data_IF_805859027534
#
_entry.id   IF_805859027534
#
_cell.length_a   1.000
_cell.length_b   1.000
_cell.length_c   1.000
_cell.angle_alpha   90.00
_cell.angle_beta   90.00
_cell.angle_gamma   90.00
#
_symmetry.space_group_name_H-M   'P 1'
#
loop_
_entity.id
_entity.type
_entity.pdbx_description
1 polymer ?
#
# COMPACT_ATOMS: atom_id res chain seq x y z
N UNK A 1 2.14 6.75 20.59
CA UNK A 1 1.02 6.12 19.40
C UNK A 1 0.56 7.93 19.09
N UNK A 2 0.15 7.64 17.56
CA UNK A 2 -0.20 8.91 16.97
C UNK A 2 -1.90 8.40 16.52
N UNK A 3 -2.65 9.23 15.96
CA UNK A 3 -4.23 8.81 15.80
C UNK A 3 -4.54 9.58 14.53
N UNK A 4 -5.17 9.56 13.29
CA UNK A 4 -6.19 10.43 12.29
C UNK A 4 -7.21 9.53 12.82
N UNK A 5 -8.19 10.52 13.42
CA UNK A 5 -9.67 10.31 13.54
C UNK A 5 -10.34 10.50 12.06
N UNK A 6 -11.22 9.91 11.36
CA UNK A 6 -11.78 10.76 10.16
C UNK A 6 -13.46 10.79 10.50
N UNK A 7 -13.87 12.03 9.94
CA UNK A 7 -15.81 11.73 10.18
C UNK A 7 -16.26 12.11 8.71
N UNK A 8 -17.16 11.33 7.77
CA UNK A 8 -17.15 11.65 6.51
C UNK A 8 -19.10 11.71 6.71
N UNK A 9 -19.65 13.15 6.27
CA UNK A 9 -20.50 13.17 5.81
C UNK A 9 -21.42 13.53 4.87
N UNK A 10 -22.49 13.13 4.17
CA UNK A 10 -23.22 13.23 2.93
C UNK A 10 -23.39 14.60 2.87
N UNK A 11 -23.69 15.85 1.65
CA UNK A 11 -23.71 17.04 2.14
C UNK A 11 -25.31 16.63 0.81
N UNK A 12 -26.11 17.55 0.61
CA UNK A 12 -27.78 17.81 -0.09
C UNK A 12 -27.41 17.65 -1.86
N UNK A 13 -25.69 18.28 -1.66
CA UNK A 13 -25.49 18.30 -3.60
C UNK A 13 -24.77 17.07 -3.87
N UNK A 14 -24.60 15.88 -3.00
CA UNK A 14 -24.26 14.87 -3.56
C UNK A 14 -22.89 14.56 -3.32
N UNK A 15 -21.87 15.98 -2.43
CA UNK A 15 -20.81 16.37 -2.49
C UNK A 15 -20.36 15.25 -0.70
N UNK A 16 -19.32 15.36 -0.20
CA UNK A 16 -19.09 14.57 0.80
C UNK A 16 -18.10 15.66 1.33
N UNK A 17 -18.07 16.01 3.01
CA UNK A 17 -17.38 16.39 4.00
C UNK A 17 -16.96 15.45 4.92
N UNK A 18 -15.17 15.47 4.65
CA UNK A 18 -14.83 14.16 5.59
C UNK A 18 -14.41 15.61 6.71
N UNK A 19 -14.50 15.24 7.71
CA UNK A 19 -13.97 16.18 8.94
C UNK A 19 -12.77 15.15 9.22
N UNK A 20 -11.51 15.92 10.15
CA UNK A 20 -10.74 15.07 10.43
C UNK A 20 -9.77 16.22 11.37
N UNK A 21 -9.34 14.74 12.66
CA UNK A 21 -8.74 15.46 13.55
C UNK A 21 -6.84 14.54 13.54
N UNK A 22 -6.33 15.27 13.33
CA UNK A 22 -5.05 14.50 13.41
C UNK A 22 -3.83 14.72 15.24
N UNK A 23 -3.76 13.45 16.05
CA UNK A 23 -3.51 13.32 16.71
C UNK A 23 -2.10 12.95 17.32
N UNK A 24 -1.36 13.87 17.88
CA UNK A 24 0.28 13.23 18.16
C UNK A 24 0.38 12.54 19.93
N UNK A 25 1.20 11.89 19.75
CA UNK A 25 2.11 11.09 21.09
C UNK A 25 0.92 11.05 22.40
N UNK A 26 -0.48 10.38 21.76
CA UNK A 26 -1.29 10.32 22.61
C UNK A 26 -1.13 9.57 24.15
N UNK A 27 -0.40 8.87 24.12
CA UNK A 27 -0.26 8.08 25.41
C UNK A 27 1.09 8.62 25.94
N UNK A 28 1.16 9.55 25.66
CA UNK A 28 2.24 10.68 26.39
C UNK A 28 1.48 11.15 27.74
N UNK A 29 1.95 11.29 28.90
CA UNK A 29 1.59 11.91 29.89
C UNK A 29 1.89 13.76 29.97
N UNK A 30 0.99 14.60 29.51
CA UNK A 30 1.21 16.42 29.43
C UNK A 30 0.65 16.77 30.27
N UNK A 31 1.28 18.13 30.95
CA UNK A 31 0.78 18.99 31.77
C UNK A 31 -0.25 20.03 31.21
N UNK A 32 -0.84 19.81 29.62
CA UNK A 32 -1.61 20.63 28.93
C UNK A 32 -2.98 19.97 28.59
N UNK A 33 -4.10 20.77 28.33
CA UNK A 33 -5.14 20.13 27.54
C UNK A 33 -4.43 19.55 26.42
N UNK A 34 -5.03 18.37 26.08
CA UNK A 34 -4.51 17.54 24.64
C UNK A 34 -5.19 18.20 23.77
N UNK A 35 -4.95 18.72 22.84
CA UNK A 35 -5.19 19.44 21.16
C UNK A 35 -4.80 18.90 20.43
N UNK A 36 -5.87 18.30 19.12
CA UNK A 36 -5.25 17.79 17.86
C UNK A 36 -4.08 18.93 17.23
N UNK A 37 -2.93 18.29 16.86
CA UNK A 37 -1.95 19.11 15.89
C UNK A 37 -2.13 20.03 15.06
N UNK A 38 -3.00 18.95 14.10
CA UNK A 38 -4.07 19.89 12.97
C UNK A 38 -5.52 19.10 12.68
N UNK A 39 -5.92 19.78 11.65
CA UNK A 39 -7.17 19.08 11.84
C UNK A 39 -8.12 20.60 11.01
N UNK A 40 -9.36 20.11 10.53
CA UNK A 40 -10.13 20.76 9.84
C UNK A 40 -11.51 19.83 8.68
N UNK A 41 -11.47 20.35 7.53
CA UNK A 41 -12.50 19.35 6.68
C UNK A 41 -11.94 19.30 5.48
N UNK A 42 -12.22 18.52 4.66
CA UNK A 42 -11.88 18.01 2.85
C UNK A 42 -13.39 17.82 2.39
N UNK A 43 -13.59 19.05 1.51
CA UNK A 43 -14.92 18.38 0.41
C UNK A 43 -14.40 17.48 -0.14
N UNK A 44 -15.09 16.87 -0.63
CA UNK A 44 -14.73 15.94 -1.59
C UNK A 44 -16.12 15.60 -2.42
N UNK A 45 -15.61 15.91 -3.95
CA UNK A 45 -16.99 15.61 -5.27
C UNK A 45 -15.74 14.19 -5.69
N UNK A 46 -17.17 13.49 -6.02
CA UNK A 46 -16.36 11.63 -6.81
C UNK A 46 -16.67 11.91 -8.21
N UNK A 47 -16.20 11.74 -9.30
CA UNK A 47 -16.03 11.75 -10.41
C UNK A 47 -17.46 10.54 -11.21
N UNK A 48 -18.55 11.28 -12.03
CA UNK A 48 -19.49 10.38 -11.78
C UNK A 48 -19.48 8.90 -12.16
N UNK A 49 -18.51 8.10 -12.51
CA UNK A 49 -18.34 6.73 -12.86
C UNK A 49 -18.42 5.90 -11.37
N UNK A 50 -18.07 6.37 -10.54
CA UNK A 50 -18.21 5.88 -8.90
C UNK A 50 -19.32 6.28 -8.63
N UNK A 51 -20.25 4.87 -8.94
CA UNK A 51 -21.68 4.99 -8.43
C UNK A 51 -21.95 4.48 -7.25
N UNK A 52 -21.44 3.27 -6.54
CA UNK A 52 -21.22 2.61 -5.29
C UNK A 52 -20.47 3.02 -4.07
N UNK A 53 -21.37 2.91 -3.27
CA UNK A 53 -20.45 3.58 -1.98
C UNK A 53 -19.95 4.30 -1.60
N UNK A 54 -19.89 5.20 -2.55
CA UNK A 54 -19.61 6.92 -2.65
C UNK A 54 -19.09 7.96 -1.68
N UNK A 55 -20.05 7.49 -0.19
CA UNK A 55 -19.20 7.97 0.88
C UNK A 55 -17.87 7.33 1.60
N UNK A 56 -18.14 6.03 1.29
CA UNK A 56 -17.27 5.22 1.84
C UNK A 56 -15.87 5.73 0.80
N UNK A 57 -15.85 5.64 -0.37
CA UNK A 57 -14.93 5.98 -1.35
C UNK A 57 -14.37 7.48 -1.60
N UNK A 58 -14.99 8.52 -0.53
CA UNK A 58 -15.04 9.46 -0.51
C UNK A 58 -13.77 9.82 0.91
N UNK A 59 -14.82 8.84 1.95
CA UNK A 59 -13.37 8.99 3.27
C UNK A 59 -12.16 8.36 3.11
N UNK A 60 -12.14 7.20 2.34
CA UNK A 60 -10.54 6.81 2.20
C UNK A 60 -9.96 7.19 1.29
N UNK A 61 -10.56 8.28 0.08
CA UNK A 61 -9.91 9.72 -0.60
C UNK A 61 -9.25 10.50 0.67
N UNK A 62 -10.42 11.02 1.34
CA UNK A 62 -9.66 12.00 2.20
C UNK A 62 -8.46 11.07 3.21
N UNK A 63 -8.54 10.08 3.48
CA UNK A 63 -7.48 9.61 4.27
C UNK A 63 -6.24 9.68 3.21
N UNK A 64 -6.18 9.12 2.04
CA UNK A 64 -5.08 8.94 0.96
C UNK A 64 -4.71 10.39 0.77
N UNK A 65 -5.51 11.37 0.89
CA UNK A 65 -4.93 12.96 0.64
C UNK A 65 -3.85 13.53 2.05
N UNK A 66 -4.87 12.86 2.49
CA UNK A 66 -4.12 13.53 4.39
C UNK A 66 -2.63 12.94 4.39
N UNK A 67 -2.65 11.22 4.42
CA UNK A 67 -1.54 10.47 4.38
C UNK A 67 -0.41 10.96 3.39
N UNK A 68 -0.25 10.82 2.46
CA UNK A 68 0.19 10.58 0.91
C UNK A 68 0.40 11.65 0.35
N UNK A 69 -0.27 12.58 0.11
CA UNK A 69 -0.29 13.98 -0.75
C UNK A 69 0.05 15.45 0.58
N UNK A 70 -0.80 15.63 1.63
CA UNK A 70 -0.48 16.14 2.57
C UNK A 70 0.85 15.69 3.88
N UNK A 71 0.63 14.86 3.82
CA UNK A 71 1.70 14.10 4.68
C UNK A 71 1.51 14.44 5.94
N UNK A 72 0.82 14.20 6.81
CA UNK A 72 0.18 14.92 8.00
C UNK A 72 0.64 14.59 9.10
N UNK A 73 1.67 13.16 8.64
CA UNK A 73 2.20 12.74 9.95
C UNK A 73 3.46 12.97 9.52
N UNK A 74 4.33 13.05 8.61
CA UNK A 74 5.55 13.40 8.56
C UNK A 74 6.01 12.75 6.99
N UNK A 75 6.87 13.82 6.31
CA UNK A 75 7.59 12.70 4.94
C UNK A 75 8.09 11.33 5.38
N UNK A 76 7.70 10.22 4.36
CA UNK A 76 8.18 8.71 4.61
C UNK A 76 8.10 7.89 5.73
N UNK A 77 7.08 8.49 6.53
CA UNK A 77 6.15 7.57 7.64
C UNK A 77 5.09 6.73 6.93
N UNK A 78 5.20 5.83 7.74
CA UNK A 78 4.51 4.43 7.55
C UNK A 78 3.48 3.94 8.46
N UNK A 79 2.48 3.15 8.69
CA UNK A 79 1.64 2.88 9.37
C UNK A 79 2.11 2.42 11.01
N UNK A 80 3.27 2.22 11.32
CA UNK A 80 3.98 2.33 12.34
C UNK A 80 3.27 3.63 14.04
N UNK A 81 3.09 2.40 14.61
CA UNK A 81 1.95 3.29 15.62
C UNK A 81 1.27 4.45 15.41
N UNK A 82 0.33 3.96 14.62
CA UNK A 82 -0.82 4.88 14.16
C UNK A 82 -1.96 4.06 14.07
N UNK A 83 -3.24 4.72 14.82
CA UNK A 83 -4.21 4.39 14.42
C UNK A 83 -4.98 5.50 13.55
N UNK A 84 -5.81 5.06 12.98
CA UNK A 84 -6.88 5.35 12.11
C UNK A 84 -8.52 4.85 12.48
N UNK A 85 -8.97 5.86 13.15
CA UNK A 85 -10.62 6.35 12.98
C UNK A 85 -10.97 6.52 11.89
N UNK A 86 -12.02 5.60 11.58
CA UNK A 86 -13.21 5.71 9.94
C UNK A 86 -14.19 5.72 10.82
N UNK A 87 -15.04 6.13 9.73
CA UNK A 87 -16.82 6.15 10.19
C UNK A 87 -17.38 5.74 9.65
N UNK A 88 -17.19 4.36 8.51
CA UNK A 88 -17.45 3.50 8.04
C UNK A 88 -16.85 2.16 7.97
N UNK A 89 -17.53 1.28 8.76
CA UNK A 89 -17.15 -0.47 9.44
C UNK A 89 -16.41 -1.20 8.19
N UNK A 90 -17.21 -1.29 6.80
CA UNK A 90 -16.69 -1.72 5.54
C UNK A 90 -15.20 -1.33 5.65
N UNK A 91 -14.37 0.11 5.72
CA UNK A 91 -13.13 0.54 6.00
C UNK A 91 -12.22 -0.64 5.99
N UNK A 92 -12.66 -0.74 7.74
CA UNK A 92 -11.85 -1.81 8.92
C UNK A 92 -12.01 -3.22 8.09
N UNK A 93 -13.34 -3.39 7.63
CA UNK A 93 -13.34 -5.09 7.11
C UNK A 93 -12.62 -5.25 5.59
N UNK A 94 -12.23 -3.90 5.14
CA UNK A 94 -11.26 -4.27 3.64
C UNK A 94 -9.96 -4.81 4.04
N UNK A 95 -9.76 -3.90 5.80
CA UNK A 95 -8.18 -3.95 5.95
C UNK A 95 -8.07 -4.64 7.47
N UNK A 96 -9.34 -5.41 7.58
CA UNK A 96 -8.83 -7.11 8.56
C UNK A 96 -7.71 -7.81 7.76
N UNK A 97 -6.52 -7.16 9.16
CA UNK A 97 -5.31 -8.46 9.26
C UNK A 97 -5.04 -9.54 9.12
N UNK A 98 -5.73 -9.96 9.48
CA UNK A 98 -5.95 -11.61 9.51
C UNK A 98 -6.43 -12.11 8.13
N UNK A 99 -7.39 -11.55 7.63
CA UNK A 99 -7.81 -12.25 6.76
C UNK A 99 -6.63 -11.88 5.06
N UNK A 100 -5.98 -10.31 5.61
CA UNK A 100 -5.35 -9.59 4.33
C UNK A 100 -4.02 -11.08 4.34
N UNK A 101 -3.49 -11.29 5.43
CA UNK A 101 -2.21 -12.08 6.01
C UNK A 101 -2.59 -13.38 5.40
N UNK A 102 -3.91 -13.97 5.59
CA UNK A 102 -4.15 -15.65 4.86
C UNK A 102 -4.33 -15.58 4.06
N UNK A 103 -5.40 -14.30 2.77
CA UNK A 103 -5.92 -14.33 1.50
C UNK A 103 -5.19 -13.63 0.32
N UNK A 104 -4.48 -12.61 1.14
CA UNK A 104 -4.49 -11.15 0.21
C UNK A 104 -5.66 -10.68 -0.03
N UNK A 105 -6.82 -10.86 0.91
CA UNK A 105 -7.92 -9.99 0.63
C UNK A 105 -8.43 -9.50 2.26
N UNK A 106 -8.88 -8.24 2.11
CA UNK A 106 -9.67 -8.46 3.64
C UNK A 106 -11.27 -8.52 3.53
N UNK A 107 -11.90 -9.03 4.48
CA UNK A 107 -13.44 -9.53 4.74
C UNK A 107 -14.26 -8.52 4.31
N UNK A 108 -14.09 -7.93 3.07
CA UNK A 108 -15.24 -7.44 1.90
C UNK A 108 -15.31 -8.13 0.68
N UNK A 109 -16.50 -7.98 0.61
CA UNK A 109 -17.30 -8.33 -0.60
C UNK A 109 -17.43 -7.32 -1.50
N UNK A 110 -17.19 -5.67 -1.16
CA UNK A 110 -17.45 -4.68 -2.22
C UNK A 110 -15.69 -4.64 -2.33
N UNK A 111 -15.64 -4.87 -4.02
CA UNK A 111 -14.34 -4.76 -4.81
C UNK A 111 -13.88 -3.25 -4.55
N UNK A 112 -14.60 -2.38 -5.17
CA UNK A 112 -14.19 -1.09 -5.30
C UNK A 112 -13.98 -0.21 -4.40
N UNK A 113 -14.00 -1.22 -2.70
CA UNK A 113 -13.55 0.05 -1.40
C UNK A 113 -12.35 -1.19 -1.14
N UNK A 114 -12.07 -2.41 -1.27
CA UNK A 114 -11.04 -2.93 -1.11
C UNK A 114 -9.71 -2.75 -2.18
N UNK A 115 -10.32 -1.75 -3.52
CA UNK A 115 -8.97 -1.25 -4.32
C UNK A 115 -8.90 0.28 -3.61
N UNK A 116 -9.85 0.88 -3.16
CA UNK A 116 -9.72 2.09 -2.66
C UNK A 116 -8.46 1.97 -1.65
N UNK A 117 -8.66 1.24 -0.83
CA UNK A 117 -8.21 0.91 0.30
C UNK A 117 -6.57 0.31 0.03
N UNK A 118 -6.29 -0.14 -0.85
CA UNK A 118 -5.11 -0.77 -1.19
C UNK A 118 -3.88 -0.19 -0.36
N UNK A 119 -3.58 1.02 -0.83
CA UNK A 119 -2.53 1.96 -0.23
C UNK A 119 -2.43 1.74 1.18
N UNK A 120 -3.68 1.85 2.31
CA UNK A 120 -3.79 1.56 3.41
C UNK A 120 -2.96 -0.40 3.47
N UNK A 121 -3.78 -0.95 2.96
CA UNK A 121 -3.39 -2.62 2.91
C UNK A 121 -1.70 -2.83 2.43
N UNK A 122 -1.23 -1.87 2.47
CA UNK A 122 0.16 -2.04 1.64
C UNK A 122 1.12 -1.29 2.29
N UNK A 123 1.19 0.13 2.24
CA UNK A 123 2.24 1.55 2.78
C UNK A 123 2.32 0.97 4.24
N UNK A 124 0.46 1.73 4.55
CA UNK A 124 -0.11 1.33 6.06
C UNK A 124 -0.07 0.54 7.01
N UNK A 125 0.21 -0.75 6.08
CA UNK A 125 -0.56 -2.04 6.93
C UNK A 125 0.00 -2.08 8.38
N UNK A 126 0.73 -1.63 9.06
CA UNK A 126 0.91 -1.42 10.52
C UNK A 126 0.14 -0.67 11.17
N UNK A 127 -0.83 0.04 10.55
CA UNK A 127 -1.99 0.96 11.06
C UNK A 127 -3.10 0.40 11.60
N UNK A 128 -3.95 0.30 13.11
CA UNK A 128 -4.89 0.38 13.50
C UNK A 128 -5.96 0.95 12.74
N UNK A 129 -7.04 -0.05 12.08
CA UNK A 129 -7.79 1.02 11.84
C UNK A 129 -8.91 0.28 13.02
N UNK A 130 -9.87 1.41 13.13
CA UNK A 130 -11.22 1.43 14.75
C UNK A 130 -12.00 2.42 13.55
N UNK A 131 -13.59 1.71 14.04
CA UNK A 131 -14.10 2.58 13.70
C UNK A 131 -14.81 3.55 15.01
N UNK A 132 -14.83 4.95 14.41
CA UNK A 132 -15.31 6.02 15.17
C UNK A 132 -16.95 6.24 15.02
N UNK A 133 -17.40 5.99 15.90
CA UNK A 133 -19.34 6.13 16.18
C UNK A 133 -19.25 7.52 15.72
N UNK A 134 -20.52 7.81 14.67
CA UNK A 134 -20.79 9.35 14.97
C UNK A 134 -21.12 10.46 16.07
N UNK A 135 -21.63 9.71 17.22
CA UNK A 135 -22.12 9.97 18.49
C UNK A 135 -20.85 10.25 19.61
N UNK A 136 -19.63 9.24 19.11
CA UNK A 136 -18.59 9.43 19.84
C UNK A 136 -17.38 10.87 18.86
N UNK A 137 -18.25 11.49 18.40
CA UNK A 137 -17.26 12.47 17.93
C UNK A 137 -17.07 13.40 18.66
N UNK A 138 -15.66 13.92 18.84
CA UNK A 138 -15.74 15.64 19.49
C UNK A 138 -15.57 16.83 18.73
N UNK A 139 -16.05 17.47 18.36
CA UNK A 139 -15.38 18.55 17.79
C UNK A 139 -14.73 19.41 18.79
N UNK A 140 -13.27 19.20 18.56
CA UNK A 140 -12.11 19.72 18.98
C UNK A 140 -11.61 20.95 18.56
N UNK A 141 -11.21 22.07 18.56
CA UNK A 141 -10.35 23.10 18.00
C UNK A 141 -8.96 22.40 17.93
N UNK A 142 -8.51 22.03 16.59
CA UNK A 142 -6.77 21.50 15.99
C UNK A 142 -6.38 23.03 16.85
N UNK A 143 -4.81 22.55 17.09
CA UNK A 143 -3.75 23.75 17.06
C UNK A 143 -3.53 24.33 15.94
N UNK A 144 -3.67 23.64 14.76
CA UNK A 144 -3.34 23.90 12.85
C UNK A 144 -4.84 23.64 12.12
N UNK A 145 -5.23 24.17 12.03
CA UNK A 145 -6.56 24.24 11.08
C UNK A 145 -6.04 24.14 9.67
N UNK A 146 -6.62 23.07 8.85
CA UNK A 146 -6.28 23.14 7.00
C UNK A 146 -7.45 22.38 6.76
N UNK A 147 -8.05 23.20 5.68
CA UNK A 147 -9.09 22.74 4.79
C UNK A 147 -8.87 22.53 3.45
N UNK A 148 -9.11 21.69 2.75
CA UNK A 148 -8.55 20.94 0.94
C UNK A 148 -10.34 20.72 0.21
N UNK A 149 -9.88 21.09 -0.54
CA UNK A 149 -10.75 20.65 -1.73
C UNK A 149 -10.14 19.24 -2.83
N UNK A 150 -11.14 18.51 -2.60
CA UNK A 150 -10.72 17.32 -3.92
C UNK A 150 -11.51 16.47 -4.53
N UNK A 151 -11.28 16.72 -5.86
CA UNK A 151 -12.07 16.08 -6.88
C UNK A 151 -11.84 14.53 -7.32
N UNK A 152 -12.19 13.67 -7.10
CA UNK A 152 -12.01 12.24 -6.90
C UNK A 152 -12.18 11.38 -8.49
N UNK A 153 -10.94 11.65 -9.62
CA UNK A 153 -11.31 11.30 -10.52
C UNK A 153 -10.59 9.72 -10.84
N UNK A 154 -9.55 9.48 -9.41
CA UNK A 154 -8.85 8.29 -10.12
C UNK A 154 -8.79 7.36 -8.82
N UNK A 155 -8.41 5.89 -8.64
CA UNK A 155 -8.09 5.14 -7.51
C UNK A 155 -6.83 5.57 -6.85
N UNK A 156 -7.23 6.06 -5.09
CA UNK A 156 -6.01 6.44 -4.36
C UNK A 156 -4.85 5.47 -4.64
N UNK A 157 -4.14 5.86 -5.19
CA UNK A 157 -2.66 5.43 -5.40
C UNK A 157 -1.26 5.47 -4.67
N UNK A 158 -0.60 4.63 -4.41
CA UNK A 158 0.79 5.01 -3.59
C UNK A 158 1.43 4.04 -4.40
N UNK A 159 2.75 4.81 -4.97
CA UNK A 159 3.14 4.26 -6.28
C UNK A 159 4.99 4.62 -5.87
N UNK A 160 5.72 4.00 -6.49
CA UNK A 160 7.30 4.01 -6.25
C UNK A 160 8.22 4.05 -7.56
N UNK A 161 8.55 4.99 -7.55
CA UNK A 161 8.86 5.26 -9.16
C UNK A 161 9.87 4.51 -9.47
N UNK A 162 10.27 3.87 -10.73
CA UNK A 162 10.92 2.97 -11.32
C UNK A 162 11.58 3.26 -12.59
N UNK A 163 12.22 2.94 -13.36
CA UNK A 163 12.65 3.16 -14.67
C UNK A 163 11.60 2.47 -15.90
N UNK A 164 10.51 1.52 -15.64
CA UNK A 164 9.24 1.35 -15.76
C UNK A 164 8.02 2.34 -15.79
N UNK A 165 8.69 3.43 -14.97
CA UNK A 165 7.48 4.25 -14.65
C UNK A 165 6.76 4.59 -12.92
N UNK A 166 5.83 4.75 -12.47
CA UNK A 166 5.68 4.83 -11.05
C UNK A 166 4.68 3.65 -11.08
N UNK A 167 5.08 2.58 -10.07
CA UNK A 167 4.84 0.92 -9.56
C UNK A 167 3.64 1.33 -8.74
N UNK A 168 2.61 0.84 -8.69
CA UNK A 168 1.82 0.45 -7.35
C UNK A 168 2.07 -0.68 -7.03
N UNK A 169 2.11 -1.11 -5.74
CA UNK A 169 2.14 -2.45 -5.11
C UNK A 169 1.21 -3.20 -5.10
N UNK A 170 0.91 -4.38 -5.57
CA UNK A 170 -0.37 -5.09 -4.78
C UNK A 170 -0.15 -5.45 -3.45
N UNK A 171 -1.27 -6.44 -2.80
CA UNK A 171 -1.07 -6.62 -1.86
C UNK A 171 -0.31 -8.10 -1.88
N UNK A 172 -0.69 -9.01 -3.02
CA UNK A 172 -0.08 -10.10 -2.95
C UNK A 172 1.37 -10.11 -3.48
N UNK A 173 1.73 -9.20 -3.83
CA UNK A 173 3.49 -9.01 -4.12
C UNK A 173 4.06 -8.46 -2.84
N UNK A 174 3.60 -7.87 -1.66
CA UNK A 174 3.82 -7.25 -0.61
C UNK A 174 3.78 -8.78 0.16
N UNK A 175 2.81 -9.64 0.45
CA UNK A 175 2.67 -10.29 0.86
C UNK A 175 4.20 -11.55 0.69
N UNK A 176 4.07 -11.59 -0.74
CA UNK A 176 5.14 -12.65 -1.37
C UNK A 176 6.64 -11.67 -0.48
N UNK A 177 7.10 -10.88 -0.59
CA UNK A 177 8.15 -10.50 0.07
C UNK A 177 8.06 -10.46 1.22
N UNK A 178 7.10 -10.65 1.96
CA UNK A 178 7.31 -10.79 3.49
C UNK A 178 7.31 -12.28 3.18
N UNK A 179 6.68 -13.29 2.93
CA UNK A 179 7.00 -14.50 2.86
C UNK A 179 8.75 -15.20 2.93
N UNK A 180 9.14 -14.96 1.03
CA UNK A 180 10.00 -15.39 0.60
C UNK A 180 11.64 -14.46 1.22
N UNK A 181 11.25 -13.65 1.47
CA UNK A 181 12.15 -12.36 2.28
C UNK A 181 12.45 -12.46 3.23
N UNK A 182 11.13 -11.15 4.17
CA UNK A 182 11.70 -10.73 5.26
C UNK A 182 11.23 -11.56 6.35
N UNK A 183 10.31 -12.68 6.32
CA UNK A 183 9.65 -13.06 7.49
C UNK A 183 10.42 -14.58 7.35
N UNK A 184 11.13 -15.34 6.36
CA UNK A 184 10.76 -16.68 5.25
C UNK A 184 11.59 -17.36 6.57
N UNK A 185 12.10 -17.30 7.75
CA UNK A 185 12.83 -18.01 8.95
C UNK A 185 11.76 -18.74 10.04
N UNK A 186 10.73 -17.65 10.06
CA UNK A 186 9.69 -17.40 11.04
C UNK A 186 8.23 -18.44 10.14
N UNK A 187 7.95 -18.78 9.03
CA UNK A 187 7.17 -19.05 8.39
C UNK A 187 7.36 -20.80 8.06
N UNK A 188 6.31 -21.60 8.72
CA UNK A 188 5.76 -22.99 8.75
C UNK A 188 5.37 -23.70 7.12
N UNK A 189 3.84 -22.33 6.94
CA UNK A 189 3.10 -23.25 5.92
C UNK A 189 3.51 -21.54 4.76
N UNK A 190 3.66 -21.91 3.55
CA UNK A 190 3.82 -20.67 2.86
C UNK A 190 3.07 -19.85 2.34
N UNK A 191 1.57 -20.14 2.65
CA UNK A 191 0.55 -18.84 2.35
C UNK A 191 -0.47 -18.49 3.13
N UNK A 192 -0.23 -19.23 4.90
CA UNK A 192 -0.64 -18.15 5.84
C UNK A 192 0.21 -17.32 6.35
N UNK A 193 0.41 -16.18 6.81
CA UNK A 193 1.16 -14.93 6.76
C UNK A 193 0.61 -14.46 8.68
N UNK A 194 -0.56 -15.09 9.04
CA UNK A 194 -1.14 -14.90 10.38
C UNK A 194 -0.35 -14.34 11.70
N UNK A 195 0.61 -15.47 11.67
CA UNK A 195 1.24 -15.57 13.09
C UNK A 195 2.82 -14.49 12.62
N UNK A 196 2.82 -13.68 11.66
CA UNK A 196 4.30 -13.20 10.94
C UNK A 196 3.81 -11.90 11.97
N UNK A 197 4.74 -10.78 12.62
CA UNK A 197 4.25 -9.91 13.41
C UNK A 197 4.37 -8.47 11.77
N UNK A 198 3.90 -7.82 12.08
CA UNK A 198 2.56 -6.40 11.32
C UNK A 198 4.42 -5.88 11.07
N UNK A 199 5.29 -5.26 11.75
CA UNK A 199 6.28 -4.84 11.48
C UNK A 199 7.26 -5.28 10.09
N UNK A 200 6.93 -6.96 9.85
CA UNK A 200 7.63 -6.95 8.65
C UNK A 200 7.06 -6.51 7.10
N UNK A 201 6.06 -6.57 7.52
CA UNK A 201 5.59 -5.52 6.05
C UNK A 201 5.92 -4.24 5.80
N UNK A 202 5.94 -3.52 6.93
CA UNK A 202 6.98 -1.94 6.75
C UNK A 202 8.90 -2.07 6.34
N UNK A 203 8.77 -3.45 6.80
CA UNK A 203 10.45 -3.65 6.32
C UNK A 203 10.48 -4.11 5.15
N UNK A 204 9.26 -4.86 4.85
CA UNK A 204 9.06 -4.76 3.15
C UNK A 204 8.95 -3.87 2.67
N UNK A 205 7.90 -2.67 3.01
CA UNK A 205 8.12 -1.79 1.92
C UNK A 205 9.05 -1.01 2.12
N UNK A 206 9.84 -0.36 2.89
CA UNK A 206 11.08 -0.10 2.90
C UNK A 206 12.08 -0.66 2.32
N UNK A 207 12.20 -2.21 2.22
CA UNK A 207 12.94 -2.78 1.13
C UNK A 207 12.71 -2.39 -0.21
N UNK A 208 11.75 -2.10 -0.68
CA UNK A 208 10.81 -1.91 -2.20
C UNK A 208 11.15 -0.40 -2.59
N UNK A 209 11.35 0.59 -1.48
CA UNK A 209 11.55 1.85 -1.62
C UNK A 209 13.16 1.94 -1.84
N UNK A 210 13.92 0.85 -1.53
CA UNK A 210 15.20 1.00 -1.58
C UNK A 210 15.91 0.14 -3.23
N UNK A 211 15.07 -0.77 -3.13
CA UNK A 211 15.29 -1.79 -4.38
C UNK A 211 14.89 -1.60 -5.81
N UNK A 212 13.20 -0.84 -5.81
CA UNK A 212 12.50 -1.04 -6.98
C UNK A 212 13.24 0.09 -7.81
N UNK A 213 13.45 1.51 -7.05
CA UNK A 213 14.05 2.22 -8.02
C UNK A 213 15.81 2.30 -8.65
N UNK A 214 16.43 1.14 -8.09
CA UNK A 214 17.77 0.81 -8.35
C UNK A 214 17.74 -0.62 -9.19
N UNK A 215 16.44 -0.67 -9.54
CA UNK A 215 16.09 -2.32 -10.44
C UNK A 215 16.36 -1.89 -12.52
N UNK A 216 16.92 -2.79 -12.70
CA UNK A 216 16.92 -2.46 -14.62
C UNK A 216 16.01 -3.53 -14.73
N UNK A 217 15.60 -2.77 -16.36
CA UNK A 217 14.46 -3.95 -17.01
C UNK A 217 15.13 -5.00 -17.85
N UNK A 218 14.40 -6.01 -17.57
CA UNK A 218 14.95 -7.23 -18.38
C UNK A 218 13.95 -7.86 -19.30
N UNK A 219 14.38 -8.10 -20.88
CA UNK A 219 14.30 -8.55 -21.27
C UNK A 219 13.74 -9.91 -21.50
N UNK A 220 12.50 -10.49 -21.36
CA UNK A 220 12.16 -11.83 -21.25
C UNK A 220 12.43 -12.43 -22.30
N UNK A 221 13.12 -13.92 -22.72
CA UNK A 221 13.00 -14.78 -23.48
C UNK A 221 10.72 -15.23 -23.53
N UNK A 222 11.02 -15.39 -25.32
CA UNK A 222 9.77 -15.30 -25.25
C UNK A 222 9.10 -16.79 -24.72
N UNK A 223 9.67 -17.83 -24.61
CA UNK A 223 9.15 -19.08 -23.83
C UNK A 223 8.81 -19.16 -22.81
N UNK A 224 8.98 -17.81 -21.99
CA UNK A 224 9.24 -17.67 -20.37
C UNK A 224 8.37 -16.49 -20.48
N UNK A 225 8.41 -15.63 -21.32
CA UNK A 225 7.22 -14.89 -21.74
C UNK A 225 5.78 -14.97 -21.85
N UNK A 226 5.67 -16.13 -22.59
CA UNK A 226 4.27 -16.80 -22.18
C UNK A 226 4.35 -17.78 -20.90
N UNK A 227 4.75 -17.99 -20.45
CA UNK A 227 4.67 -18.48 -18.90
C UNK A 227 4.00 -17.69 -18.18
N UNK A 228 5.10 -16.38 -18.00
CA UNK A 228 4.67 -15.47 -17.25
C UNK A 228 3.06 -14.51 -17.83
N UNK A 229 2.64 -14.35 -19.14
CA UNK A 229 1.51 -13.67 -19.51
C UNK A 229 0.28 -14.83 -19.10
N UNK A 230 0.39 -16.34 -19.27
CA UNK A 230 -0.32 -16.94 -19.10
C UNK A 230 -0.99 -16.78 -17.16
N UNK A 231 0.15 -16.99 -16.82
CA UNK A 231 -0.14 -16.51 -15.24
C UNK A 231 -0.30 -15.55 -14.35
N UNK A 232 0.08 -14.31 -15.13
CA UNK A 232 -0.44 -13.13 -14.56
C UNK A 232 -0.84 -11.83 -15.63
N UNK A 233 -0.93 -12.17 -16.87
CA UNK A 233 -2.13 -11.61 -18.04
C UNK A 233 -0.98 -10.89 -19.15
N UNK A 234 -1.09 -10.51 -20.15
CA UNK A 234 -0.30 -9.75 -21.22
C UNK A 234 0.00 -8.73 -20.99
N UNK A 235 1.06 -8.03 -21.55
CA UNK A 235 2.15 -7.03 -21.32
C UNK A 235 2.93 -6.62 -20.48
N UNK A 236 3.65 -8.12 -19.56
CA UNK A 236 3.78 -8.05 -18.31
C UNK A 236 5.31 -7.29 -18.98
N UNK A 237 6.24 -6.49 -17.56
CA UNK A 237 7.33 -6.44 -17.69
C UNK A 237 8.05 -6.74 -16.54
N UNK A 238 9.61 -6.86 -16.60
CA UNK A 238 9.67 -7.72 -15.34
C UNK A 238 10.59 -6.27 -14.96
N UNK A 239 11.21 -6.03 -13.79
CA UNK A 239 12.54 -5.40 -13.46
C UNK A 239 13.22 -6.60 -12.60
N UNK A 240 14.58 -6.42 -12.77
CA UNK A 240 15.50 -7.07 -11.89
C UNK A 240 16.67 -6.67 -11.09
N UNK A 241 16.75 -6.30 -9.53
CA UNK A 241 17.94 -5.92 -8.73
C UNK A 241 19.04 -6.85 -8.33
N UNK A 242 20.34 -6.75 -8.95
CA UNK A 242 21.32 -7.32 -9.34
C UNK A 242 21.53 -7.98 -8.04
N UNK A 243 22.07 -7.07 -6.60
CA UNK A 243 22.20 -6.61 -5.22
C UNK A 243 21.32 -7.81 -4.79
N UNK A 244 20.41 -7.46 -4.72
CA UNK A 244 19.12 -8.30 -4.19
C UNK A 244 18.87 -9.58 -4.25
N UNK A 245 19.39 -9.80 -5.74
CA UNK A 245 18.60 -10.99 -6.52
C UNK A 245 17.08 -11.25 -6.50
N UNK A 246 16.17 -9.58 -6.63
CA UNK A 246 14.95 -10.14 -6.68
C UNK A 246 14.29 -9.68 -8.13
N UNK A 247 13.24 -10.39 -8.87
CA UNK A 247 12.33 -10.07 -9.86
C UNK A 247 11.56 -10.09 -9.33
N UNK A 248 11.19 -9.23 -10.18
CA UNK A 248 9.65 -7.96 -9.90
C UNK A 248 8.99 -8.50 -11.29
N UNK A 249 7.70 -8.75 -11.13
CA UNK A 249 6.71 -8.53 -12.61
C UNK A 249 5.74 -7.45 -11.96
N UNK A 250 5.76 -6.96 -13.00
CA UNK A 250 4.89 -5.58 -12.98
C UNK A 250 4.12 -6.20 -14.43
N UNK A 251 2.62 -5.42 -14.24
CA UNK A 251 1.67 -5.62 -15.18
C UNK A 251 1.01 -4.29 -15.75
N UNK A 252 0.31 -3.92 -16.64
CA UNK A 252 -0.27 -2.76 -16.83
C UNK A 252 -1.94 -3.46 -16.07
N UNK A 253 -2.22 -2.38 -15.25
CA UNK A 253 -3.76 -2.28 -14.97
C UNK A 253 -4.45 -0.96 -15.20
N UNK A 254 -5.70 -1.18 -15.14
CA UNK A 254 -6.68 0.74 -15.89
C UNK A 254 -6.10 1.59 -14.76
N UNK A 255 -5.59 1.46 -13.69
CA UNK A 255 -5.28 2.41 -12.98
C UNK A 255 -3.58 2.57 -12.73
N UNK A 256 -2.72 1.76 -13.53
CA UNK A 256 -1.42 2.28 -13.79
C UNK A 256 -0.45 1.23 -13.75
N UNK A 257 0.49 1.08 -13.34
CA UNK A 257 1.81 -0.26 -13.43
C UNK A 257 1.58 -0.73 -11.66
N UNK A 258 1.33 -1.70 -12.15
CA UNK A 258 1.46 -2.34 -10.71
C UNK A 258 2.38 -3.90 -10.37
N UNK A 259 2.54 -3.86 -9.60
CA UNK A 259 3.51 -5.38 -8.81
C UNK A 259 2.90 -6.28 -8.39
N UNK A 260 2.70 -7.45 -9.38
CA UNK A 260 1.68 -8.13 -8.63
C UNK A 260 2.46 -9.60 -8.23
N UNK A 261 3.50 -9.42 -8.56
CA UNK A 261 4.64 -10.74 -8.11
C UNK A 261 6.48 -10.21 -7.78
N UNK A 262 6.64 -10.86 -6.77
CA UNK A 262 7.90 -11.16 -6.43
C UNK A 262 8.65 -12.42 -6.70
N UNK A 263 9.79 -12.73 -7.14
CA UNK A 263 10.31 -14.26 -7.25
C UNK A 263 11.76 -13.71 -6.79
N UNK A 264 12.43 -14.86 -5.69
CA UNK A 264 13.53 -14.62 -5.85
C UNK A 264 14.56 -15.09 -7.52
N UNK A 265 15.82 -15.01 -7.77
CA UNK A 265 16.79 -15.66 -8.75
C UNK A 265 17.02 -16.41 -7.66
N UNK A 266 16.79 -17.61 -8.20
CA UNK A 266 17.72 -19.33 -8.14
C UNK A 266 18.04 -19.76 -9.74
N UNK A 267 18.63 -20.89 -9.25
CA UNK A 267 19.12 -21.74 -10.26
C UNK A 267 17.73 -22.46 -11.15
N UNK A 268 16.44 -22.07 -10.59
CA UNK A 268 15.28 -22.12 -11.80
C UNK A 268 14.49 -21.22 -12.31
N UNK A 269 15.22 -20.09 -11.69
CA UNK A 269 14.17 -18.99 -12.14
C UNK A 269 14.91 -18.38 -13.59
N UNK A 270 14.08 -19.26 -14.55
CA UNK A 270 14.60 -19.09 -16.08
C UNK A 270 14.36 -17.71 -16.92
N UNK A 271 13.85 -16.67 -16.10
CA UNK A 271 13.81 -14.93 -16.45
C UNK A 271 15.05 -14.17 -16.36
N UNK A 272 15.63 -14.94 -15.52
CA UNK A 272 17.14 -14.54 -15.25
C UNK A 272 18.36 -14.93 -15.82
N UNK A 273 17.89 -16.17 -16.08
CA UNK A 273 18.69 -17.47 -16.37
C UNK A 273 19.17 -17.22 -18.16
N UNK A 274 18.58 -16.29 -18.94
CA UNK A 274 18.45 -15.67 -20.15
C UNK A 274 19.46 -14.56 -20.18
N UNK A 275 19.45 -13.76 -19.23
CA UNK A 275 20.03 -12.53 -19.09
C UNK A 275 21.86 -12.77 -19.34
N UNK A 276 22.33 -13.79 -19.18
CA UNK A 276 24.02 -13.74 -19.06
C UNK A 276 24.42 -12.86 -18.05
N UNK A 277 23.89 -12.64 -17.02
CA UNK A 277 23.99 -11.63 -16.44
C UNK A 277 25.17 -12.41 -15.41
N UNK A 278 26.76 -11.64 -15.59
CA UNK A 278 27.94 -12.02 -14.59
C UNK A 278 27.60 -12.95 -13.28
N UNK A 279 27.72 -14.14 -13.67
CA UNK A 279 27.24 -14.92 -12.26
C UNK A 279 28.78 -14.89 -11.52
N UNK A 280 28.68 -14.37 -9.99
CA UNK A 280 29.81 -13.68 -9.19
C UNK A 280 30.13 -15.44 -8.52
N UNK A 281 31.62 -16.29 -9.08
CA UNK A 281 31.91 -17.15 -8.32
C UNK A 281 33.22 -16.37 -8.02
N UNK A 282 33.09 -17.02 -6.51
CA UNK A 282 34.11 -16.71 -5.94
C UNK A 282 34.29 -14.86 -5.73
N UNK A 283 35.39 -14.46 -6.25
CA UNK A 283 35.53 -12.72 -6.67
C UNK A 283 35.66 -12.38 -7.74
N UNK A 284 35.83 -13.39 -8.63
CA UNK A 284 35.34 -13.08 -10.40
C UNK A 284 33.76 -13.22 -10.47
N UNK A 285 33.73 -12.40 -11.45
CA UNK A 285 32.67 -12.53 -12.48
C UNK A 285 32.50 -13.04 -13.44
N UNK A 286 31.78 -14.32 -13.62
CA UNK A 286 31.56 -15.21 -15.22
C UNK A 286 30.95 -14.52 -15.74
N UNK A 287 31.02 -14.91 -16.96
CA UNK A 287 30.03 -14.38 -17.84
C UNK A 287 29.59 -16.03 -18.98
N UNK A 288 28.15 -15.81 -18.84
CA UNK A 288 27.98 -17.01 -20.01
C UNK A 288 28.04 -16.96 -21.54
N UNK A 289 29.20 -17.61 -22.19
CA UNK A 289 29.72 -17.79 -23.35
C UNK A 289 28.26 -17.75 -24.42
N UNK A 290 28.15 -16.86 -25.55
CA UNK A 290 27.06 -16.98 -26.29
C UNK A 290 27.10 -18.53 -26.97
#
# INVERSE_FOLDING_TARGET
MDKLSVLTTTNSDGTFNTRWQWWQNINLTHEKPWLPKAGGVIALSLAPKWTEDRAILAEVCAIHHLLCIEQIHGAHRLGVNMEIEVSFGAIRKALLKGSLKKTSKGETDKQHVALFTKFLATKYFEANISVLRQDKWMDIEAQKTKNFSVLVNSVPLVSIETIAGSVSISRHALNRIVERRIAKDLIQDADDLTSVPDEKWTRAWKFLELVLPASTQVKIPTKELHRISRRYGQGTTVLWHQSSQCVFILKWEPHGLEMVTMTNDNEYNKITAGHKAPRQYGQQLVYDRA
#
